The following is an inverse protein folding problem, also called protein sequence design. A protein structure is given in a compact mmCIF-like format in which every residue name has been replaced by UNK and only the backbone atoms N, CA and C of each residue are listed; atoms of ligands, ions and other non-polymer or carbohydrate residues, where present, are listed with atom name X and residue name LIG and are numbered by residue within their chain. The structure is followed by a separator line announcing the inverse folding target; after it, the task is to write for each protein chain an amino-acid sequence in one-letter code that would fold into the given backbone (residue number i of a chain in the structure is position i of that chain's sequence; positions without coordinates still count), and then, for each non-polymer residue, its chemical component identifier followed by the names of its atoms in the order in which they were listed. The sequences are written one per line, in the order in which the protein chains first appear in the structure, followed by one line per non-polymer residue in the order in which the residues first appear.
data_IF_342547481930
#
_entry.id   IF_342547481930
#
_cell.length_a   1.000
_cell.length_b   1.000
_cell.length_c   1.000
_cell.angle_alpha   90.00
_cell.angle_beta   90.00
_cell.angle_gamma   90.00
#
_symmetry.space_group_name_H-M   'P 1'
#
loop_
_entity.id
_entity.type
_entity.pdbx_description
1 polymer ?
#
# COMPACT_ATOMS: atom_id res chain seq x y z
N UNK A 1 -19.13 -9.51 -13.75
CA UNK A 1 -18.97 -9.21 -12.15
C UNK A 1 -17.76 -9.40 -11.80
N UNK A 2 -17.23 -8.69 -11.33
CA UNK A 2 -15.82 -8.99 -10.87
C UNK A 2 -15.93 -9.55 -9.62
N UNK A 3 -14.63 -10.89 -9.43
CA UNK A 3 -15.12 -11.60 -8.36
C UNK A 3 -14.57 -10.81 -7.45
N UNK A 4 -15.24 -10.08 -6.20
CA UNK A 4 -14.79 -9.56 -5.01
C UNK A 4 -13.68 -10.00 -4.34
N UNK A 5 -13.64 -11.68 -3.56
CA UNK A 5 -12.36 -12.40 -2.96
C UNK A 5 -11.33 -11.90 -3.89
N UNK A 6 -11.58 -12.38 -5.44
CA UNK A 6 -10.28 -11.83 -6.31
C UNK A 6 -9.86 -11.33 -6.14
N UNK A 7 -10.67 -9.83 -6.29
CA UNK A 7 -9.93 -8.54 -5.95
C UNK A 7 -9.11 -8.16 -4.66
N UNK A 8 -9.75 -8.52 -3.77
CA UNK A 8 -9.51 -8.52 -2.25
C UNK A 8 -8.23 -9.13 -1.92
N UNK A 9 -7.70 -10.00 -2.49
CA UNK A 9 -6.50 -10.70 -2.79
C UNK A 9 -6.26 -10.03 -3.41
N UNK A 10 -6.00 -9.58 -4.75
CA UNK A 10 -5.16 -8.48 -5.57
C UNK A 10 -4.45 -7.63 -4.73
N UNK A 11 -5.91 -6.62 -4.13
CA UNK A 11 -5.42 -5.40 -3.79
C UNK A 11 -4.31 -5.57 -2.03
N UNK A 12 -4.58 -7.05 -1.32
CA UNK A 12 -3.28 -7.38 -0.53
C UNK A 12 -2.35 -7.80 -1.28
N UNK A 13 -2.07 -8.23 -1.60
CA UNK A 13 -0.77 -8.95 -2.26
C UNK A 13 -0.04 -7.74 -3.11
N UNK A 14 -0.89 -6.16 -3.77
CA UNK A 14 -0.40 -5.04 -4.15
C UNK A 14 0.21 -4.24 -2.60
N UNK A 15 -0.36 -4.37 -1.67
CA UNK A 15 -0.10 -3.51 -0.55
C UNK A 15 0.93 -4.09 0.23
N UNK A 16 1.28 -5.15 0.17
CA UNK A 16 2.42 -6.05 0.80
C UNK A 16 3.61 -5.47 -0.33
N UNK A 17 3.63 -5.60 -1.95
CA UNK A 17 4.75 -5.30 -2.50
C UNK A 17 5.13 -3.63 -2.48
N UNK A 18 4.19 -3.09 -2.28
CA UNK A 18 4.33 -1.73 -1.88
C UNK A 18 5.16 -1.19 -0.44
N UNK A 19 4.21 -2.07 0.57
CA UNK A 19 4.71 -1.87 1.87
C UNK A 19 6.16 -2.12 1.94
N UNK A 20 6.88 -3.09 1.35
CA UNK A 20 8.43 -3.30 0.76
C UNK A 20 9.14 -2.56 0.65
N UNK A 21 8.79 -1.18 -0.30
CA UNK A 21 9.57 -0.12 -0.54
C UNK A 21 9.85 0.78 0.61
N UNK A 22 9.68 0.43 1.83
CA UNK A 22 10.20 1.00 2.81
C UNK A 22 10.69 0.25 3.99
N UNK A 23 11.98 1.03 3.56
CA UNK A 23 13.37 0.24 4.16
C UNK A 23 13.67 0.74 5.53
N UNK A 24 12.98 1.94 6.23
CA UNK A 24 13.78 2.34 7.20
C UNK A 24 12.73 2.18 8.60
N UNK A 25 12.94 2.10 9.58
CA UNK A 25 12.42 1.57 10.85
C UNK A 25 11.59 2.48 11.46
N UNK A 26 10.31 2.61 12.24
CA UNK A 26 10.28 4.15 13.01
C UNK A 26 10.34 4.33 14.15
N UNK A 27 10.03 5.01 15.16
CA UNK A 27 10.94 5.59 16.52
C UNK A 27 10.68 4.49 17.35
N UNK A 28 10.11 3.16 17.10
CA UNK A 28 10.23 2.07 18.35
C UNK A 28 11.47 1.10 17.66
N UNK A 29 11.76 1.28 16.72
CA UNK A 29 12.92 0.65 16.01
C UNK A 29 12.27 -0.49 15.19
N UNK A 30 11.50 -0.49 14.49
CA UNK A 30 10.63 -1.47 14.08
C UNK A 30 10.22 -1.29 12.85
N UNK A 31 10.10 -2.23 11.69
CA UNK A 31 10.51 -1.91 9.79
C UNK A 31 8.82 -1.56 9.87
N UNK A 32 8.62 -0.29 9.26
CA UNK A 32 7.40 -0.01 8.66
C UNK A 32 6.90 -1.17 8.02
N UNK A 33 7.62 -1.58 6.63
CA UNK A 33 7.34 -3.27 5.90
C UNK A 33 6.39 -4.15 6.97
N UNK A 34 7.21 -4.39 7.98
CA UNK A 34 6.58 -5.26 8.94
C UNK A 34 4.98 -4.53 9.33
N UNK A 35 4.70 -3.70 10.28
CA UNK A 35 3.81 -2.74 10.82
C UNK A 35 2.88 -2.46 9.65
N UNK A 36 3.27 -2.48 8.48
CA UNK A 36 2.08 -2.23 7.55
C UNK A 36 1.65 -3.11 6.92
N UNK A 37 2.26 -4.34 7.17
CA UNK A 37 1.77 -5.43 6.51
C UNK A 37 1.04 -6.23 7.10
N UNK A 38 1.45 -6.26 9.02
CA UNK A 38 0.26 -6.69 10.33
C UNK A 38 -0.80 -5.79 10.21
N UNK A 39 -0.94 -4.04 9.90
CA UNK A 39 -1.62 -3.52 10.00
C UNK A 39 -2.86 -3.82 8.75
N UNK A 40 -2.30 -4.29 7.75
CA UNK A 40 -3.26 -4.40 6.22
C UNK A 40 -4.17 -5.93 6.64
N UNK A 41 -2.88 -6.79 7.41
CA UNK A 41 -3.32 -8.20 7.40
C UNK A 41 -4.70 -8.16 8.59
N UNK A 42 -4.44 -7.36 9.38
CA UNK A 42 -5.47 -7.06 10.51
C UNK A 42 -6.60 -6.45 10.00
N UNK A 43 -6.95 -5.04 9.28
CA UNK A 43 -8.22 -4.76 8.40
C UNK A 43 -8.82 -6.17 7.96
N UNK A 44 -7.96 -6.50 7.06
CA UNK A 44 -8.93 -7.56 5.69
C UNK A 44 -9.52 -8.74 6.92
N UNK A 45 -8.75 -9.00 7.10
CA UNK A 45 -9.08 -9.87 8.87
C UNK A 45 -10.37 -9.67 9.33
N UNK A 46 -10.58 -8.58 10.16
CA UNK A 46 -11.90 -7.69 10.73
C UNK A 46 -12.99 -7.42 9.95
N UNK A 47 -12.50 -7.36 8.74
CA UNK A 47 -13.55 -7.53 7.54
C UNK A 47 -14.53 -8.49 6.70
N UNK A 48 -13.32 -10.22 7.54
CA UNK A 48 -13.76 -10.95 6.70
C UNK A 48 -14.90 -11.48 5.86
N UNK A 49 -15.85 -11.06 7.46
CA UNK A 49 -17.43 -11.88 7.40
C UNK A 49 -18.32 -10.65 6.69
N UNK A 50 -17.74 -9.70 6.22
CA UNK A 50 -18.80 -8.62 5.28
C UNK A 50 -19.39 -9.03 4.61
N UNK A 51 -20.58 -8.89 4.47
CA UNK A 51 -21.59 -9.34 3.48
C UNK A 51 -21.96 -8.81 2.60
N UNK A 52 -22.17 -7.30 2.94
CA UNK A 52 -22.62 -6.03 2.72
C UNK A 52 -21.92 -5.63 0.62
N UNK A 53 -22.71 -5.93 -0.19
CA UNK A 53 -21.99 -5.86 -1.35
C UNK A 53 -21.22 -4.65 -1.56
N UNK A 54 -22.04 -3.56 -1.47
CA UNK A 54 -21.91 -2.10 -1.55
C UNK A 54 -20.20 -1.90 -0.66
N UNK A 55 -20.38 -1.78 0.79
CA UNK A 55 -19.40 -1.68 1.22
C UNK A 55 -18.15 -2.11 1.14
N UNK A 56 -17.98 -3.65 0.63
CA UNK A 56 -17.02 -4.77 0.10
C UNK A 56 -16.41 -3.72 -1.00
N UNK A 57 -17.67 -3.52 -2.15
CA UNK A 57 -16.85 -2.31 -3.05
C UNK A 57 -16.44 -1.06 -2.85
N UNK A 58 -16.79 -0.75 -2.21
CA UNK A 58 -16.26 0.80 -1.67
C UNK A 58 -15.19 0.73 -0.59
N UNK A 59 -14.81 -0.22 0.12
CA UNK A 59 -14.12 -0.73 0.61
C UNK A 59 -12.89 -1.02 -0.61
N UNK A 60 -12.63 -1.78 -1.15
CA UNK A 60 -12.07 -2.34 -2.03
C UNK A 60 -11.22 -0.86 -3.17
N UNK A 61 -12.34 -0.37 -4.05
CA UNK A 61 -12.28 1.15 -4.27
C UNK A 61 -11.41 1.92 -3.55
N UNK A 62 -11.23 2.39 -2.23
CA UNK A 62 -10.50 3.03 -1.82
C UNK A 62 -8.90 2.67 -1.08
N UNK A 63 -8.97 1.50 -1.19
CA UNK A 63 -8.03 0.52 -0.62
C UNK A 63 -6.55 1.11 -2.27
N UNK A 64 -7.28 0.75 -3.41
CA UNK A 64 -6.70 0.88 -4.55
C UNK A 64 -6.45 2.12 -4.47
N UNK A 65 -6.95 3.27 -4.30
CA UNK A 65 -6.88 5.05 -4.56
C UNK A 65 -5.55 4.95 -3.37
N UNK A 66 -5.47 4.48 -2.58
CA UNK A 66 -4.64 4.61 -1.34
C UNK A 66 -3.46 3.88 -1.58
N UNK A 67 -3.62 2.54 -2.34
CA UNK A 67 -2.50 1.90 -2.83
C UNK A 67 -2.19 2.61 -3.76
N UNK A 68 -2.66 3.21 -4.82
CA UNK A 68 -2.14 4.52 -5.76
C UNK A 68 -1.82 5.27 -5.13
N UNK A 69 -2.06 6.21 -4.83
CA UNK A 69 -1.05 7.60 -3.81
C UNK A 69 0.20 7.03 -3.16
N UNK A 70 0.12 6.60 -2.75
CA UNK A 70 1.46 6.00 -1.94
C UNK A 70 2.17 5.59 -3.23
N UNK A 71 2.27 4.80 -3.91
CA UNK A 71 2.90 4.43 -4.83
C UNK A 71 3.79 5.65 -5.90
N UNK A 72 2.31 6.89 -6.05
CA UNK A 72 2.72 7.75 -6.82
C UNK A 72 3.81 8.77 -5.80
N UNK A 73 3.33 8.78 -4.46
CA UNK A 73 4.44 9.71 -3.56
C UNK A 73 6.10 8.86 -3.60
N UNK A 74 6.08 7.41 -3.60
CA UNK A 74 7.30 6.61 -3.96
C UNK A 74 8.56 7.23 -5.23
N UNK A 75 7.32 7.20 -6.34
CA UNK A 75 8.05 7.15 -7.21
C UNK A 75 8.25 8.94 -7.71
N UNK A 76 7.60 9.59 -6.80
CA UNK A 76 7.98 11.48 -6.94
C UNK A 76 9.07 11.44 -6.62
N UNK A 77 9.27 10.60 -5.06
CA UNK A 77 10.43 11.04 -4.30
C UNK A 77 11.85 10.09 -4.76
N UNK A 78 11.76 9.61 -5.76
CA UNK A 78 12.76 8.38 -6.16
C UNK A 78 13.21 9.72 -7.78
N UNK A 79 11.96 9.95 -8.04
CA UNK A 79 12.57 10.86 -9.24
C UNK A 79 13.29 12.56 -9.31
N UNK A 80 13.01 13.05 -7.96
CA UNK A 80 13.82 14.08 -7.76
C UNK A 80 14.61 13.61 -6.96
N UNK A 81 15.00 12.55 -6.16
CA UNK A 81 16.29 12.28 -5.93
C UNK A 81 17.32 11.88 -6.84
N UNK A 82 16.74 11.62 -8.17
CA UNK A 82 17.51 11.46 -9.05
C UNK A 82 17.94 12.98 -9.55
N UNK A 83 17.03 13.60 -10.26
CA UNK A 83 17.28 14.91 -10.50
C UNK A 83 18.16 16.02 -10.18
N UNK A 84 18.08 16.13 -8.61
CA UNK A 84 19.07 16.28 -7.67
C UNK A 84 20.83 15.78 -7.78
N UNK A 85 20.85 14.73 -7.63
CA UNK A 85 21.48 13.73 -7.95
C UNK A 85 22.37 14.22 -9.06
N UNK A 86 22.12 14.88 -10.02
CA UNK A 86 22.98 15.39 -11.62
C UNK A 86 22.96 16.45 -11.71
N UNK A 87 22.29 17.71 -11.24
CA UNK A 87 22.76 19.06 -10.64
C UNK A 87 24.32 19.22 -10.07
N UNK A 88 24.66 18.28 -8.77
CA UNK A 88 25.49 18.18 -8.31
C UNK A 88 26.58 18.12 -8.71
N UNK A 89 26.78 17.60 -9.74
CA UNK A 89 28.21 17.32 -10.59
C UNK A 89 28.42 17.59 -11.86
N UNK A 90 27.87 19.31 -12.32
CA UNK A 90 28.11 20.26 -12.80
C UNK A 90 28.88 21.17 -12.21
#
# INVERSE_FOLDING_TARGET
MLNKRKEVLRLYRTIIRTTRMFPHRNEQGQLWSSVLHKNARMEIEQNRYETDAETISKRIIFGWQCVQEVQQKIINKQTNVASTSANDKK
#
